data_IF_888411892999
#
_entry.id   IF_888411892999
#
_cell.length_a   1.000
_cell.length_b   1.000
_cell.length_c   1.000
_cell.angle_alpha   90.00
_cell.angle_beta   90.00
_cell.angle_gamma   90.00
#
_symmetry.space_group_name_H-M   'P 1'
#
loop_
_entity.id
_entity.type
_entity.pdbx_description
1 polymer ?
#
# COMPACT_ATOMS: atom_id res chain seq x y z
N UNK A 1 -14.32 -3.12 -12.07
CA UNK A 1 -13.47 -2.92 -13.00
C UNK A 1 -13.07 -1.06 -12.92
N UNK A 2 -14.01 -0.31 -13.02
CA UNK A 2 -14.07 0.97 -13.00
C UNK A 2 -12.94 1.20 -12.40
N UNK A 3 -12.82 1.34 -10.86
CA UNK A 3 -11.50 1.37 -10.33
C UNK A 3 -10.41 1.30 -10.55
N UNK A 4 -10.09 0.23 -11.04
CA UNK A 4 -9.01 -0.58 -11.30
C UNK A 4 -8.26 0.29 -12.53
N UNK A 5 -9.22 0.51 -13.74
CA UNK A 5 -9.05 1.70 -14.28
C UNK A 5 -8.71 2.48 -14.30
N UNK A 6 -9.42 3.47 -13.82
CA UNK A 6 -8.80 4.86 -12.82
C UNK A 6 -7.64 4.98 -11.88
N UNK A 7 -7.37 4.01 -11.34
CA UNK A 7 -6.04 3.88 -11.16
C UNK A 7 -4.78 3.51 -11.99
N UNK A 8 -5.26 2.68 -12.86
CA UNK A 8 -4.10 2.19 -14.19
C UNK A 8 -3.88 4.21 -14.67
N UNK A 9 -5.61 4.96 -15.18
CA UNK A 9 -5.27 6.01 -15.82
C UNK A 9 -4.40 6.76 -14.74
N UNK A 10 -4.41 6.82 -13.84
CA UNK A 10 -3.67 7.50 -12.65
C UNK A 10 -2.59 7.25 -12.69
N UNK A 11 -2.38 6.40 -12.83
CA UNK A 11 -0.45 5.80 -12.94
C UNK A 11 0.26 6.14 -13.92
N UNK A 12 -0.33 5.63 -15.40
CA UNK A 12 -0.08 6.02 -16.09
C UNK A 12 0.12 7.32 -17.11
N UNK A 13 -0.76 8.58 -16.68
CA UNK A 13 -0.81 9.79 -16.98
C UNK A 13 -0.73 10.72 -16.16
N UNK A 14 -0.46 10.40 -14.89
CA UNK A 14 -0.25 11.37 -13.58
C UNK A 14 0.91 11.10 -13.43
N UNK A 15 1.34 10.22 -12.64
CA UNK A 15 2.24 9.41 -12.29
C UNK A 15 4.05 9.43 -13.09
N UNK A 16 3.76 8.62 -13.86
CA UNK A 16 4.58 8.70 -14.95
C UNK A 16 4.90 10.09 -15.10
N UNK A 17 4.46 10.73 -16.07
CA UNK A 17 4.40 12.25 -16.59
C UNK A 17 5.25 13.42 -15.77
N UNK A 18 4.38 13.08 -14.47
CA UNK A 18 4.86 13.93 -13.22
C UNK A 18 6.91 13.78 -12.76
N UNK A 19 6.69 12.33 -12.52
CA UNK A 19 8.38 11.84 -12.57
C UNK A 19 9.05 12.64 -13.35
N UNK A 20 8.68 12.11 -14.58
CA UNK A 20 9.43 12.72 -15.43
C UNK A 20 9.52 13.85 -15.94
N UNK A 21 8.72 14.49 -15.38
CA UNK A 21 9.14 16.18 -15.53
C UNK A 21 10.10 16.81 -14.44
N UNK A 22 10.47 15.72 -13.56
CA UNK A 22 11.73 16.08 -12.31
C UNK A 22 11.13 16.00 -11.33
N UNK A 23 9.69 15.80 -10.95
CA UNK A 23 8.74 16.13 -9.73
C UNK A 23 9.48 15.57 -8.49
N UNK A 24 9.68 15.49 -7.16
CA UNK A 24 10.17 14.55 -6.02
C UNK A 24 8.91 13.57 -6.13
N UNK A 25 9.54 12.63 -6.10
CA UNK A 25 9.00 11.25 -6.35
C UNK A 25 7.90 10.93 -4.70
N UNK A 26 8.36 11.05 -4.09
CA UNK A 26 7.77 10.83 -2.48
C UNK A 26 6.26 11.55 -2.39
N UNK A 27 6.28 12.92 -2.26
CA UNK A 27 5.13 13.82 -2.45
C UNK A 27 3.78 13.73 -3.39
N UNK A 28 5.15 13.65 -4.69
CA UNK A 28 4.18 12.98 -5.95
C UNK A 28 2.84 11.93 -5.80
N UNK A 29 3.78 10.49 -5.44
CA UNK A 29 3.21 9.49 -4.62
C UNK A 29 2.21 9.48 -4.10
N UNK A 30 2.16 10.18 -2.82
CA UNK A 30 1.41 10.41 -1.83
C UNK A 30 0.34 11.47 -2.38
N UNK A 31 0.38 12.40 -3.28
CA UNK A 31 -0.63 13.37 -3.91
C UNK A 31 -1.32 12.28 -5.10
N UNK A 32 -0.50 11.21 -5.51
CA UNK A 32 -1.01 10.07 -6.33
C UNK A 32 -2.95 8.99 -5.81
N UNK A 33 -2.03 8.87 -4.31
CA UNK A 33 -2.18 7.88 -3.25
C UNK A 33 -3.87 8.48 -2.66
N UNK A 34 -3.71 10.10 -2.53
CA UNK A 34 -4.63 10.39 -2.15
C UNK A 34 -6.16 10.95 -3.32
N UNK A 35 -5.61 11.07 -4.52
CA UNK A 35 -6.43 11.06 -5.39
C UNK A 35 -7.13 9.67 -5.81
N UNK A 36 -6.38 8.88 -5.83
CA UNK A 36 -6.97 7.46 -6.49
C UNK A 36 -8.01 7.11 -5.40
N UNK A 37 -7.27 6.81 -4.14
CA UNK A 37 -8.01 6.22 -2.78
C UNK A 37 -9.52 7.31 -2.54
N UNK A 38 -9.58 8.09 -2.94
CA UNK A 38 -10.97 8.87 -2.76
C UNK A 38 -11.81 8.66 -4.02
N UNK A 39 -11.15 8.89 -4.93
CA UNK A 39 -11.87 8.78 -6.16
C UNK A 39 -12.66 7.77 -6.67
N UNK A 40 -11.29 6.58 -6.08
CA UNK A 40 -11.60 4.94 -6.64
C UNK A 40 -12.93 4.14 -5.54
N UNK A 41 -12.84 4.67 -4.27
CA UNK A 41 -13.36 4.63 -3.50
C UNK A 41 -15.29 5.30 -3.57
N UNK A 42 -15.28 6.50 -3.86
CA UNK A 42 -16.12 6.85 -4.02
C UNK A 42 -17.22 6.66 -5.60
N UNK A 43 -16.39 6.66 -6.38
CA UNK A 43 -16.84 5.75 -7.59
C UNK A 43 -17.38 3.99 -7.62
N UNK A 44 -16.73 3.36 -6.50
CA UNK A 44 -17.23 2.00 -6.33
C UNK A 44 -18.44 1.90 -4.79
N UNK A 45 -18.61 2.75 -4.09
CA UNK A 45 -19.50 2.80 -3.11
C UNK A 45 -20.43 3.86 -3.12
N UNK A 46 -19.87 4.59 -3.26
CA UNK A 46 -20.63 6.53 -3.69
C UNK A 46 -20.33 7.34 -2.01
N UNK A 47 -20.87 8.38 -2.08
CA UNK A 47 -20.55 9.33 -0.61
C UNK A 47 -21.02 8.41 0.09
N UNK A 48 -20.86 7.77 1.75
CA UNK A 48 -21.21 7.22 2.46
C UNK A 48 -19.81 7.44 3.87
N UNK A 49 -20.58 7.24 5.24
CA UNK A 49 -19.30 6.87 5.87
C UNK A 49 -18.30 5.80 6.23
N UNK A 50 -19.08 4.62 5.20
CA UNK A 50 -18.16 3.40 5.28
C UNK A 50 -17.25 4.23 3.86
N UNK A 51 -17.24 5.13 3.21
CA UNK A 51 -16.16 5.09 2.21
C UNK A 51 -14.82 6.07 2.69
N UNK A 52 -15.49 7.31 3.20
CA UNK A 52 -15.11 8.19 4.25
C UNK A 52 -13.96 7.78 5.19
N UNK A 53 -14.39 6.79 5.97
CA UNK A 53 -13.93 6.10 7.03
C UNK A 53 -12.96 4.90 6.50
N UNK A 54 -13.23 4.20 4.99
CA UNK A 54 -12.37 3.36 4.45
C UNK A 54 -11.26 4.07 4.25
N UNK A 55 -11.30 5.47 3.10
CA UNK A 55 -10.04 6.24 2.60
C UNK A 55 -9.14 7.08 3.77
N UNK A 56 -10.14 7.39 4.94
CA UNK A 56 -9.34 8.18 5.73
C UNK A 56 -8.39 6.85 6.67
N UNK A 57 -8.71 5.81 6.60
CA UNK A 57 -7.77 4.96 7.35
C UNK A 57 -7.05 4.18 6.09
N UNK A 58 -7.20 4.25 4.61
CA UNK A 58 -6.41 3.67 3.70
C UNK A 58 -5.50 4.19 3.90
N UNK A 59 -5.12 6.04 3.34
CA UNK A 59 -4.33 7.10 3.37
C UNK A 59 -3.32 7.03 4.58
N UNK A 60 -4.18 7.08 5.91
CA UNK A 60 -3.05 6.75 7.09
C UNK A 60 -2.31 5.34 6.73
N UNK A 61 -2.96 4.25 7.07
CA UNK A 61 -1.90 3.31 6.38
C UNK A 61 -1.23 2.75 5.53
N UNK A 62 -1.58 3.48 4.17
CA UNK A 62 -0.18 3.49 3.02
C UNK A 62 0.92 4.58 3.19
N UNK A 63 0.82 5.53 4.15
CA UNK A 63 1.80 6.57 4.78
C UNK A 63 2.30 5.70 5.81
N UNK A 64 2.40 4.95 6.80
CA UNK A 64 2.86 4.42 7.54
C UNK A 64 3.06 2.74 7.02
N UNK A 65 3.10 2.52 5.95
CA UNK A 65 3.92 1.52 4.84
C UNK A 65 5.17 2.15 4.35
N UNK A 66 4.83 3.43 3.90
CA UNK A 66 5.89 4.18 3.13
C UNK A 66 6.63 4.69 3.86
N UNK A 67 6.23 5.45 5.14
CA UNK A 67 7.47 5.79 6.57
C UNK A 67 8.07 4.63 7.16
N UNK A 68 7.64 3.56 7.21
CA UNK A 68 8.46 2.16 7.53
C UNK A 68 9.37 1.63 6.55
N UNK A 69 9.04 1.86 5.27
CA UNK A 69 9.61 1.48 4.04
C UNK A 69 11.24 2.49 3.89
N UNK A 70 10.65 3.83 4.24
CA UNK A 70 12.19 4.92 4.31
C UNK A 70 13.33 4.70 4.93
N UNK A 71 12.54 4.15 6.49
CA UNK A 71 13.21 3.62 7.42
C UNK A 71 14.34 2.51 7.50
N UNK A 72 13.18 1.48 7.09
CA UNK A 72 14.22 0.34 6.50
C UNK A 72 15.15 0.55 5.73
N UNK A 73 14.84 1.34 4.46
CA UNK A 73 15.50 1.28 3.32
C UNK A 73 16.95 2.19 4.01
N UNK A 74 16.55 3.53 4.74
CA UNK A 74 18.02 3.76 5.82
C UNK A 74 18.83 2.50 6.46
N UNK A 75 18.14 1.86 7.04
CA UNK A 75 18.96 0.86 8.01
C UNK A 75 19.70 0.11 6.73
N UNK A 76 19.02 -0.30 5.59
CA UNK A 76 19.43 -1.30 5.02
C UNK A 76 20.90 -0.66 3.75
N UNK A 77 20.95 1.44 3.76
CA UNK A 77 21.62 1.66 3.04
C UNK A 77 20.37 1.42 1.58
N UNK A 78 19.69 1.14 1.73
CA UNK A 78 18.82 0.93 0.19
C UNK A 78 18.10 1.81 -0.09
N UNK A 79 18.53 2.33 -1.03
CA UNK A 79 17.72 3.54 -2.01
C UNK A 79 17.30 3.42 -3.49
N UNK A 80 16.23 4.15 -4.17
CA UNK A 80 16.14 4.05 -5.46
C UNK A 80 17.31 3.56 -6.32
N UNK A 81 18.31 4.15 -6.13
CA UNK A 81 20.06 3.66 -6.97
C UNK A 81 20.36 2.26 -6.91
N UNK A 82 19.26 1.56 -5.74
CA UNK A 82 20.06 0.09 -6.02
C UNK A 82 19.19 -0.75 -6.27
N UNK A 83 17.92 -0.36 -7.54
CA UNK A 83 17.04 -1.16 -8.04
C UNK A 83 17.86 -1.56 -9.78
N UNK A 84 17.30 -2.53 -9.88
CA UNK A 84 18.26 -3.22 -10.91
C UNK A 84 18.27 -2.11 -12.53
N UNK A 85 17.16 -1.44 -12.47
CA UNK A 85 17.42 -0.40 -13.81
C UNK A 85 17.66 0.85 -13.33
N UNK A 86 18.12 1.27 -11.89
CA UNK A 86 18.82 2.70 -11.37
C UNK A 86 19.95 2.86 -12.86
N UNK A 87 20.87 2.19 -12.99
CA UNK A 87 22.14 2.77 -14.14
C UNK A 87 21.12 3.76 -15.35
N UNK A 88 20.11 2.43 -15.82
CA UNK A 88 19.63 3.47 -16.56
C UNK A 88 18.38 4.12 -16.70
N UNK A 89 18.02 4.71 -15.73
CA UNK A 89 17.42 5.73 -14.98
C UNK A 89 18.04 6.62 -14.86
N UNK A 90 19.27 6.18 -14.46
CA UNK A 90 20.74 7.41 -13.56
C UNK A 90 21.03 8.03 -15.43
N UNK A 91 21.15 7.78 -16.48
CA UNK A 91 21.62 7.82 -18.02
C UNK A 91 20.29 8.91 -17.92
N UNK A 92 19.18 8.07 -18.58
CA UNK A 92 17.80 9.08 -18.98
C UNK A 92 17.44 10.59 -17.81
N UNK A 93 18.01 9.93 -16.14
CA UNK A 93 17.96 11.01 -15.44
C UNK A 93 19.17 12.17 -15.28
N UNK A 94 20.14 12.16 -16.36
CA UNK A 94 21.05 13.04 -16.60
C UNK A 94 20.49 14.17 -17.46
N UNK A 95 18.95 13.52 -18.38
CA UNK A 95 18.98 14.52 -19.40
C UNK A 95 17.56 14.81 -19.16
N UNK A 96 16.77 14.16 -17.94
CA UNK A 96 15.30 14.49 -17.83
C UNK A 96 15.65 14.54 -15.80
N UNK A 97 14.96 15.53 -14.97
CA UNK A 97 15.84 16.10 -13.94
C UNK A 97 15.26 15.00 -12.59
N UNK A 98 15.30 14.02 -12.81
CA UNK A 98 14.42 12.81 -12.34
C UNK A 98 15.06 12.33 -10.91
N UNK A 99 14.50 12.26 -9.80
CA UNK A 99 15.04 11.96 -8.29
C UNK A 99 14.93 10.56 -8.05
N UNK A 100 15.61 10.31 -8.30
CA UNK A 100 15.95 8.33 -8.21
C UNK A 100 16.02 7.72 -6.78
N UNK A 101 16.18 8.66 -5.96
CA UNK A 101 16.20 8.21 -4.66
C UNK A 101 15.42 8.15 -4.11
N UNK A 102 14.33 8.85 -4.41
CA UNK A 102 12.45 8.00 -3.89
C UNK A 102 11.69 7.70 -4.65
N UNK A 103 12.36 6.91 -5.77
CA UNK A 103 11.72 5.82 -6.41
C UNK A 103 10.99 4.39 -5.57
N UNK A 104 11.80 4.34 -5.07
CA UNK A 104 11.66 2.73 -4.09
C UNK A 104 10.54 3.26 -2.95
N UNK A 105 10.47 4.39 -2.31
CA UNK A 105 8.94 4.40 -1.57
C UNK A 105 8.04 4.42 -2.19
N UNK A 106 8.13 5.72 -3.20
CA UNK A 106 7.12 6.04 -4.29
C UNK A 106 6.77 4.43 -4.92
N UNK A 107 7.40 3.21 -5.07
CA UNK A 107 7.07 2.11 -5.47
C UNK A 107 6.35 1.21 -4.57
N UNK A 108 6.59 1.63 -3.81
CA UNK A 108 6.16 0.61 -2.23
C UNK A 108 4.88 1.35 -1.55
N UNK A 109 4.62 2.68 -2.30
CA UNK A 109 3.34 3.40 -1.79
C UNK A 109 2.30 2.79 -2.87
N UNK A 110 2.63 2.55 -4.17
CA UNK A 110 1.86 2.23 -5.35
C UNK A 110 1.21 1.00 -5.17
N UNK A 111 2.51 -0.04 -4.82
CA UNK A 111 2.20 -1.58 -4.72
C UNK A 111 1.66 -2.05 -2.90
N UNK A 112 1.17 -1.43 -1.90
CA UNK A 112 0.88 -1.38 -1.23
C UNK A 112 -0.91 -0.63 -1.29
N UNK A 113 -0.37 0.32 -1.45
CA UNK A 113 -2.36 0.99 -1.67
C UNK A 113 -3.57 0.08 -2.03
N UNK A 114 -3.17 -1.11 -3.18
CA UNK A 114 -4.61 -1.93 -3.34
C UNK A 114 -4.79 -2.72 -2.65
N UNK A 115 -4.09 -3.24 -1.74
CA UNK A 115 -4.16 -4.73 -0.49
C UNK A 115 -4.46 -3.84 0.18
N UNK A 116 -4.00 -2.26 1.15
CA UNK A 116 -4.43 -1.10 1.97
C UNK A 116 -5.69 -0.94 1.72
N UNK A 117 -6.36 -0.59 0.55
CA UNK A 117 -7.58 -0.46 0.04
C UNK A 117 -8.44 -1.21 0.58
N UNK A 118 -8.38 -2.77 -0.04
CA UNK A 118 -9.44 -3.57 -0.18
C UNK A 118 -9.77 -4.08 1.51
N UNK A 119 -8.73 -4.33 2.24
CA UNK A 119 -8.57 -4.12 3.70
C UNK A 119 -9.25 -3.32 4.62
N UNK A 120 -8.77 -2.29 3.80
CA UNK A 120 -9.71 -0.65 4.92
C UNK A 120 -11.05 -0.95 4.33
N UNK A 121 -11.63 -1.42 2.99
CA UNK A 121 -12.86 -1.40 2.55
C UNK A 121 -14.14 -2.91 3.25
N UNK A 122 -13.58 -3.64 3.65
CA UNK A 122 -13.88 -4.69 3.89
C UNK A 122 -14.21 -4.50 5.04
N UNK A 123 -12.91 -4.06 6.37
CA UNK A 123 -13.65 -3.94 7.49
C UNK A 123 -14.86 -2.47 7.78
N UNK A 124 -14.26 -1.49 6.56
CA UNK A 124 -15.71 -0.14 7.04
C UNK A 124 -16.90 -0.75 6.68
N UNK A 125 -17.12 -1.67 5.48
CA UNK A 125 -18.38 -2.01 5.06
C UNK A 125 -18.93 -2.85 5.94
N UNK A 126 -17.95 -3.48 6.57
CA UNK A 126 -18.68 -4.99 7.90
C UNK A 126 -19.07 -4.07 8.92
N UNK A 127 -18.33 -3.08 9.41
CA UNK A 127 -18.61 -2.26 10.75
C UNK A 127 -19.96 -1.16 10.52
N UNK A 128 -20.01 -1.06 9.17
CA UNK A 128 -21.08 -0.28 8.13
C UNK A 128 -22.62 -1.10 8.27
N UNK A 129 -22.67 -2.29 8.13
CA UNK A 129 -23.68 -3.53 7.81
C UNK A 129 -24.08 -4.02 9.71
N UNK A 130 -23.44 -4.34 10.04
CA UNK A 130 -23.09 -4.31 11.48
C UNK A 130 -24.09 -2.88 12.41
N UNK A 131 -23.70 -1.92 12.14
CA UNK A 131 -24.46 -0.77 12.53
C UNK A 131 -25.76 -0.51 12.09
N UNK A 132 -25.97 -0.80 10.84
CA UNK A 132 -26.93 -0.67 10.06
C UNK A 132 -28.22 -1.83 10.60
N UNK A 133 -27.44 -3.36 10.90
CA UNK A 133 -28.28 -4.21 11.43
C UNK A 133 -29.00 -4.30 13.09
N UNK A 134 -28.12 -3.42 14.05
CA UNK A 134 -28.34 -3.46 15.08
C UNK A 134 -27.53 -1.89 15.29
N UNK A 135 -28.28 -0.75 15.67
CA UNK A 135 -28.30 0.50 15.99
C UNK A 135 -28.20 0.86 17.35
N UNK A 136 -28.24 -0.65 17.88
CA UNK A 136 -27.82 -0.51 19.45
C UNK A 136 -26.47 -0.67 20.07
N UNK A 137 -25.82 -1.24 19.06
CA UNK A 137 -24.04 -1.38 19.24
C UNK A 137 -23.39 -0.57 20.30
N UNK A 138 -22.79 -0.18 20.88
CA UNK A 138 -21.51 0.59 21.65
C UNK A 138 -20.44 0.39 20.74
N UNK A 139 -19.88 1.65 20.43
CA UNK A 139 -18.73 1.76 19.33
C UNK A 139 -17.58 0.67 19.28
N UNK A 140 -17.68 0.68 21.25
CA UNK A 140 -16.34 -0.11 21.37
C UNK A 140 -16.91 -1.78 20.64
N UNK A 141 -18.11 -2.35 20.76
CA UNK A 141 -18.49 -4.12 20.34
C UNK A 141 -18.41 -3.93 18.46
N UNK A 142 -18.58 -2.81 18.21
CA UNK A 142 -18.34 -1.86 16.76
C UNK A 142 -16.65 -2.42 16.50
N UNK A 143 -16.30 -1.58 17.31
CA UNK A 143 -14.70 -1.75 16.93
C UNK A 143 -14.10 -2.72 17.31
N UNK A 144 -14.37 -4.14 17.97
CA UNK A 144 -14.10 -5.34 18.15
C UNK A 144 -14.00 -5.92 17.43
N UNK A 145 -16.07 -6.20 16.52
CA UNK A 145 -16.22 -6.89 15.43
C UNK A 145 -15.44 -6.27 14.36
N UNK A 146 -15.10 -5.34 14.28
CA UNK A 146 -14.14 -4.63 12.80
C UNK A 146 -12.58 -5.52 13.05
N UNK A 147 -12.30 -5.18 14.58
CA UNK A 147 -10.79 -5.73 14.76
C UNK A 147 -10.72 -7.41 14.56
N UNK A 148 -12.05 -7.91 14.91
CA UNK A 148 -12.14 -9.92 14.52
C UNK A 148 -12.11 -10.10 13.15
N UNK A 149 -13.06 -9.48 12.47
CA UNK A 149 -12.94 -9.01 10.35
C UNK A 149 -11.43 -8.63 10.00
N UNK A 150 -10.94 -7.61 11.22
CA UNK A 150 -9.88 -7.34 9.64
C UNK A 150 -8.59 -8.10 10.43
N UNK A 151 -8.52 -9.02 11.51
CA UNK A 151 -7.91 -9.83 11.78
C UNK A 151 -7.76 -11.05 10.61
N UNK A 152 -9.03 -11.51 9.96
CA UNK A 152 -9.04 -12.19 9.10
C UNK A 152 -8.80 -12.31 7.80
N UNK A 153 -9.15 -11.01 7.45
CA UNK A 153 -8.58 -10.06 6.10
C UNK A 153 -7.48 -9.90 5.90
N UNK A 154 -6.27 -9.63 7.33
CA UNK A 154 -5.14 -9.01 7.00
C UNK A 154 -4.21 -10.71 6.60
N UNK A 155 -4.39 -11.58 7.51
CA UNK A 155 -4.38 -12.97 6.65
C UNK A 155 -4.39 -13.28 5.72
N UNK A 156 -5.52 -13.12 5.05
CA UNK A 156 -5.73 -13.42 2.88
C UNK A 156 -4.63 -12.56 2.37
N UNK A 157 -4.84 -11.15 3.10
CA UNK A 157 -3.99 -10.33 2.43
C UNK A 157 -2.37 -10.33 2.29
N UNK A 158 -1.57 -10.58 3.50
CA UNK A 158 -0.58 -11.07 3.77
C UNK A 158 -0.04 -12.04 2.69
N UNK A 159 -0.83 -13.24 3.02
CA UNK A 159 -0.45 -14.40 1.69
C UNK A 159 -0.81 -13.97 0.32
N UNK A 160 -1.36 -13.28 -0.08
CA UNK A 160 -1.46 -12.72 -1.54
C UNK A 160 -0.19 -11.86 -1.41
N UNK A 161 0.20 -10.58 -0.72
CA UNK A 161 1.52 -10.31 -1.20
C UNK A 161 2.78 -10.81 -1.04
N UNK A 162 2.70 -12.29 -0.26
CA UNK A 162 4.00 -12.96 -0.28
C UNK A 162 3.84 -13.84 -1.83
N UNK A 163 2.83 -14.36 -1.95
CA UNK A 163 2.91 -15.06 -3.41
C UNK A 163 3.23 -14.22 -4.33
N UNK A 164 2.40 -12.53 -4.48
CA UNK A 164 2.55 -11.68 -5.45
C UNK A 164 4.09 -11.26 -5.74
N UNK A 165 4.94 -11.31 -4.73
CA UNK A 165 6.49 -11.66 -4.73
C UNK A 165 6.89 -12.78 -4.97
N UNK A 166 6.59 -13.81 -4.18
CA UNK A 166 7.06 -15.44 -4.76
C UNK A 166 6.69 -14.99 -6.47
N UNK A 167 5.78 -14.65 -6.80
CA UNK A 167 5.62 -14.94 -8.53
C UNK A 167 6.23 -13.62 -9.30
N UNK A 168 6.92 -12.92 -8.78
CA UNK A 168 7.71 -11.61 -9.48
C UNK A 168 8.86 -12.20 -9.62
N UNK A 169 9.22 -12.46 -8.20
CA UNK A 169 10.66 -13.40 -8.62
C UNK A 169 10.95 -14.33 -8.86
N UNK A 170 10.26 -15.17 -8.91
CA UNK A 170 10.61 -16.62 -9.10
C UNK A 170 11.48 -16.97 -10.41
N UNK A 171 11.78 -15.84 -11.20
CA UNK A 171 12.62 -16.18 -12.28
C UNK A 171 14.14 -16.26 -11.34
N UNK A 172 14.26 -15.16 -10.45
CA UNK A 172 15.45 -14.53 -9.69
C UNK A 172 15.18 -16.20 -8.68
N UNK A 173 14.60 -16.62 -7.94
CA UNK A 173 14.36 -17.51 -6.70
C UNK A 173 14.86 -19.16 -7.65
N UNK A 174 14.15 -19.12 -8.56
CA UNK A 174 14.86 -20.44 -9.85
C UNK A 174 16.65 -20.31 -10.18
N UNK A 175 16.89 -19.13 -10.60
CA UNK A 175 18.34 -19.13 -10.77
C UNK A 175 19.03 -19.81 -9.48
N UNK A 176 18.64 -18.70 -8.32
CA UNK A 176 19.63 -19.17 -7.11
C UNK A 176 19.44 -20.69 -6.62
N UNK A 177 18.14 -21.41 -6.74
CA UNK A 177 18.06 -23.03 -6.49
C UNK A 177 19.07 -23.09 -7.34
N UNK A 178 19.25 -23.07 -8.30
CA UNK A 178 20.08 -23.67 -9.52
C UNK A 178 21.38 -23.51 -9.43
N UNK A 179 22.15 -22.33 -8.67
CA UNK A 179 23.15 -21.85 -8.58
C UNK A 179 24.15 -22.35 -7.71
N UNK A 180 23.19 -23.08 -6.66
CA UNK A 180 23.29 -22.99 -5.39
C UNK A 180 24.15 -21.95 -4.19
N UNK A 181 23.75 -21.15 -4.37
CA UNK A 181 24.20 -19.52 -3.65
C UNK A 181 23.54 -19.96 -2.29
N UNK A 182 24.69 -19.75 -1.08
CA UNK A 182 24.53 -19.81 0.05
C UNK A 182 23.26 -18.58 0.41
N UNK A 183 22.14 -18.97 1.08
CA UNK A 183 20.98 -18.01 1.26
C UNK A 183 21.90 -16.62 2.32
N UNK A 184 22.56 -16.65 2.88
CA UNK A 184 23.23 -15.56 3.46
C UNK A 184 23.56 -14.67 2.64
N UNK A 185 23.85 -15.16 1.39
CA UNK A 185 24.91 -14.19 0.20
C UNK A 185 23.78 -13.59 -0.47
N UNK A 186 22.63 -14.29 -0.54
CA UNK A 186 21.05 -14.04 -1.54
C UNK A 186 20.19 -12.83 -0.37
N UNK A 187 20.35 -13.28 0.61
CA UNK A 187 19.51 -11.74 1.15
C UNK A 187 20.51 -10.57 1.55
N UNK A 188 21.64 -10.59 1.21
CA UNK A 188 22.47 -9.41 1.14
C UNK A 188 22.17 -9.06 -0.25
N UNK A 189 21.80 -9.41 -1.40
CA UNK A 189 21.50 -8.62 -2.51
C UNK A 189 20.57 -7.45 -2.99
N UNK A 190 21.15 -6.58 -3.16
CA UNK A 190 20.32 -4.94 -3.07
C UNK A 190 18.46 -5.31 -3.76
N UNK A 191 18.95 -6.61 -5.02
CA UNK A 191 17.33 -6.54 -5.51
C UNK A 191 16.58 -7.63 -4.62
N UNK A 192 16.60 -8.09 -3.74
CA UNK A 192 16.09 -9.16 -3.19
C UNK A 192 16.22 -8.18 -1.62
N UNK A 193 16.80 -7.36 -1.30
CA UNK A 193 16.63 -6.69 0.18
C UNK A 193 15.54 -5.55 -0.20
N UNK A 194 15.58 -5.12 -1.39
CA UNK A 194 14.50 -4.45 -2.32
C UNK A 194 13.24 -4.94 -1.96
N UNK A 195 12.80 -6.12 -2.80
CA UNK A 195 11.97 -6.93 -2.52
C UNK A 195 11.43 -7.36 -1.14
N UNK A 196 12.29 -7.80 -0.12
CA UNK A 196 11.79 -7.94 1.47
C UNK A 196 11.03 -6.34 1.79
N UNK A 197 11.89 -5.61 1.65
CA UNK A 197 11.50 -4.23 2.61
C UNK A 197 10.07 -3.64 1.75
N UNK A 198 9.95 -4.08 0.65
CA UNK A 198 8.48 -4.10 0.36
C UNK A 198 7.87 -4.46 0.93
N UNK A 199 8.10 -6.13 0.68
CA UNK A 199 7.09 -6.86 1.03
C UNK A 199 6.69 -6.86 2.74
N UNK A 200 7.54 -6.40 3.60
CA UNK A 200 7.82 -6.28 5.05
C UNK A 200 6.75 -5.06 5.12
N UNK A 201 7.27 -3.99 4.45
CA UNK A 201 6.28 -2.48 4.84
C UNK A 201 5.55 -2.45 4.48
N UNK A 202 4.85 -3.22 3.14
CA UNK A 202 3.06 -3.56 3.04
C UNK A 202 2.43 -4.50 3.90
N UNK A 203 3.12 -5.14 4.55
CA UNK A 203 2.40 -6.46 5.26
C UNK A 203 2.01 -5.31 6.82
N UNK A 204 3.23 -4.80 7.27
CA UNK A 204 3.22 -4.11 8.57
C UNK A 204 2.05 -3.09 8.57
N UNK A 205 2.19 -2.00 7.13
CA UNK A 205 1.03 -1.23 6.99
C UNK A 205 -0.48 -1.86 6.66
N UNK A 206 -0.71 -3.06 6.38
CA UNK A 206 -1.44 -3.58 6.72
C UNK A 206 -2.13 -3.95 8.00
N UNK A 207 -1.33 -4.55 8.45
CA UNK A 207 -1.84 -4.93 9.98
C UNK A 207 -1.83 -3.80 10.79
N UNK A 208 -1.64 -2.18 10.28
CA UNK A 208 -1.64 -1.11 11.63
C UNK A 208 -3.13 -0.50 10.97
N UNK A 209 -2.96 -0.56 9.35
CA UNK A 209 -4.11 -0.11 8.94
C UNK A 209 -5.39 -1.12 9.50
N UNK A 210 -5.05 -2.16 9.83
CA UNK A 210 -6.56 -2.59 10.57
C UNK A 210 -7.03 -2.01 11.82
N UNK A 211 -6.71 -1.90 12.97
CA UNK A 211 -6.83 -1.08 14.13
C UNK A 211 -7.26 0.33 13.64
N UNK A 212 -6.31 0.88 12.58
CA UNK A 212 -7.03 2.37 12.26
C UNK A 212 -8.47 2.52 11.69
N UNK A 213 -8.33 1.78 10.86
CA UNK A 213 -9.86 1.35 10.21
C UNK A 213 -10.85 1.30 11.52
N UNK A 214 -11.27 0.16 11.67
CA UNK A 214 -12.00 0.10 12.72
C UNK A 214 -12.09 0.86 14.07
N UNK A 215 -11.31 1.36 14.21
CA UNK A 215 -11.27 2.63 15.05
C UNK A 215 -12.56 4.00 14.62
N UNK A 216 -11.54 4.56 13.53
CA UNK A 216 -12.44 5.54 12.54
C UNK A 216 -14.04 5.21 11.71
N UNK A 217 -14.09 3.77 12.14
CA UNK A 217 -15.32 3.20 11.31
C UNK A 217 -16.36 3.35 12.72
N UNK A 218 -16.01 2.81 13.81
CA UNK A 218 -16.49 2.50 14.74
C UNK A 218 -17.07 4.25 15.57
N UNK A 219 -16.59 5.27 14.97
CA UNK A 219 -16.68 6.26 15.72
C UNK A 219 -18.15 6.98 14.01
N UNK A 220 -17.24 7.18 13.52
CA UNK A 220 -18.05 7.92 11.92
C UNK A 220 -19.60 7.06 11.75
N UNK A 221 -19.27 6.09 11.66
CA UNK A 221 -20.89 5.17 11.19
C UNK A 221 -21.77 5.43 12.53
N UNK A 222 -21.51 5.97 13.61
CA UNK A 222 -22.65 7.22 14.76
C UNK A 222 -22.83 8.33 14.49
N UNK A 223 -21.97 9.00 13.85
CA UNK A 223 -22.08 10.42 13.75
C UNK A 223 -22.93 10.89 12.60
N UNK A 224 -22.76 10.05 11.81
CA UNK A 224 -23.14 10.28 10.05
C UNK A 224 -24.92 10.02 10.75
N UNK A 225 -25.21 9.21 11.17
CA UNK A 225 -26.74 8.95 10.67
C UNK A 225 -27.80 9.68 12.39
N UNK A 226 -26.68 10.37 12.84
CA UNK A 226 -27.24 12.00 14.30
C UNK A 226 -27.60 12.94 13.20
#
# INVERSE_FOLDING_TARGET
>A
MAGLLFTLFCVLFLLLPLLSKGYDSIPTAIFIIIITTVVCMVLLNGVNSKTISASMGTILGVMISGLLAYISGYAVNVTGYNMNEAESLMLIGSNTNLKIKGLLVAGIFISSLGAVMDVAMSIASSVYELNSVNKNMSSKQLFRSGMNIGKDAMGTMANTLILAFTGSSLNLLLLIFSYGIPMMQLFNTDSIAIEIIQSVAGSIGIILTVPLVAFISSIFVKKLKK
#
